data_IF_319716088901
#
_entry.id   IF_319716088901
#
_cell.length_a   1.000
_cell.length_b   1.000
_cell.length_c   1.000
_cell.angle_alpha   90.00
_cell.angle_beta   90.00
_cell.angle_gamma   90.00
#
_symmetry.space_group_name_H-M   'P 1'
#
loop_
_entity.id
_entity.type
_entity.pdbx_description
1 polymer ?
#
# COMPACT_ATOMS: atom_id res chain seq x y z
N UNK A 1 -8.46 7.23 5.91
CA UNK A 1 -7.98 8.66 6.20
C UNK A 1 -9.19 9.60 6.45
N UNK A 2 -9.45 10.39 7.40
CA UNK A 2 -10.11 11.49 7.69
C UNK A 2 -8.99 12.64 7.92
N UNK A 3 -9.85 13.48 7.54
CA UNK A 3 -9.71 15.34 7.41
C UNK A 3 -8.61 15.54 8.95
N UNK A 4 -8.85 14.62 9.94
CA UNK A 4 -8.34 15.36 11.36
C UNK A 4 -6.84 14.15 11.36
N UNK A 5 -6.74 13.26 10.97
CA UNK A 5 -5.77 12.59 10.38
C UNK A 5 -4.69 13.07 9.48
N UNK A 6 -5.22 13.97 8.52
CA UNK A 6 -4.38 14.37 7.39
C UNK A 6 -3.65 15.72 8.34
N UNK A 7 -4.41 16.44 9.11
CA UNK A 7 -4.19 17.88 9.92
C UNK A 7 -2.88 17.95 10.47
N UNK A 8 -2.84 16.59 11.56
CA UNK A 8 -2.10 16.44 12.59
C UNK A 8 -0.65 15.82 12.12
N UNK A 9 -0.17 15.82 10.89
CA UNK A 9 0.98 15.31 10.34
C UNK A 9 2.07 16.57 9.87
N UNK A 10 3.19 16.17 9.91
CA UNK A 10 4.42 17.17 9.74
C UNK A 10 4.21 18.84 10.38
N UNK A 11 4.84 19.31 10.16
CA UNK A 11 5.11 20.97 10.60
C UNK A 11 5.07 21.45 9.57
N UNK A 12 3.71 22.59 9.76
CA UNK A 12 3.10 23.32 8.77
C UNK A 12 2.41 24.20 9.13
N UNK A 13 2.00 25.52 8.30
CA UNK A 13 0.53 26.19 8.77
C UNK A 13 -0.49 25.47 8.67
N UNK A 14 -1.64 25.97 9.63
CA UNK A 14 -2.91 24.99 9.30
C UNK A 14 -3.67 25.38 7.73
N UNK A 15 -3.22 26.39 7.50
CA UNK A 15 -4.07 26.80 6.29
C UNK A 15 -3.72 25.90 5.18
N UNK A 16 -1.80 26.02 4.92
CA UNK A 16 -1.41 25.21 4.01
C UNK A 16 -1.82 23.50 4.00
N UNK A 17 -1.86 23.16 5.25
CA UNK A 17 -2.55 21.62 5.50
C UNK A 17 -3.92 21.41 5.01
N UNK A 18 -4.71 22.26 5.17
CA UNK A 18 -6.48 22.25 4.96
C UNK A 18 -5.86 22.59 3.07
N UNK A 19 -5.37 23.00 2.57
CA UNK A 19 -5.01 23.12 1.01
C UNK A 19 -4.82 22.44 0.46
N UNK A 20 -3.72 21.45 0.96
CA UNK A 20 -2.92 20.39 0.71
C UNK A 20 -4.18 19.31 0.73
N UNK A 21 -4.89 18.74 1.73
CA UNK A 21 -6.24 18.31 1.97
C UNK A 21 -7.25 18.27 0.65
N UNK A 22 -7.56 19.56 0.72
CA UNK A 22 -8.17 19.91 -0.35
C UNK A 22 -7.81 19.54 -1.91
N UNK A 23 -6.58 19.18 -2.09
CA UNK A 23 -6.15 19.17 -3.17
C UNK A 23 -5.82 17.56 -3.39
N UNK A 24 -5.68 16.86 -2.06
CA UNK A 24 -5.63 15.72 -1.79
C UNK A 24 -6.94 14.84 -2.47
N UNK A 25 -7.91 15.35 -1.66
CA UNK A 25 -9.23 14.44 -2.08
C UNK A 25 -9.68 15.15 -3.67
N UNK A 26 -9.56 16.25 -4.07
CA UNK A 26 -9.70 15.98 -5.52
C UNK A 26 -8.76 15.06 -6.63
N UNK A 27 -7.83 15.16 -5.84
CA UNK A 27 -7.23 13.93 -6.74
C UNK A 27 -7.45 12.55 -7.08
N UNK A 28 -7.88 12.57 -5.07
CA UNK A 28 -8.59 11.08 -5.08
C UNK A 28 -9.99 10.58 -5.85
N UNK A 29 -11.03 11.82 -5.84
CA UNK A 29 -11.61 11.92 -7.01
C UNK A 29 -11.39 11.64 -8.31
N UNK A 30 -10.55 12.06 -8.70
CA UNK A 30 -9.65 12.18 -10.25
C UNK A 30 -9.33 10.49 -10.14
N UNK A 31 -8.32 9.98 -9.68
CA UNK A 31 -8.44 8.63 -9.43
C UNK A 31 -9.15 7.51 -9.38
N UNK A 32 -10.18 7.75 -8.58
CA UNK A 32 -11.28 7.01 -8.55
C UNK A 32 -12.02 6.97 -10.10
N UNK A 33 -12.22 7.40 -10.47
CA UNK A 33 -12.92 8.16 -12.01
C UNK A 33 -11.75 7.44 -13.23
N UNK A 34 -10.77 7.41 -12.78
CA UNK A 34 -9.48 6.65 -13.85
C UNK A 34 -9.24 7.64 -14.86
N UNK A 35 -9.20 9.19 -14.14
CA UNK A 35 -8.33 10.52 -14.45
C UNK A 35 -7.19 10.31 -14.31
N UNK A 36 -6.40 9.30 -14.33
CA UNK A 36 -5.01 9.25 -13.64
C UNK A 36 -3.96 10.33 -13.87
N UNK A 37 -4.02 11.38 -14.89
CA UNK A 37 -2.55 11.79 -15.06
C UNK A 37 -3.38 13.59 -14.39
N UNK A 38 -4.96 13.29 -14.34
CA UNK A 38 -4.73 14.51 -13.35
C UNK A 38 -4.76 14.15 -11.81
N UNK A 39 -5.36 12.85 -11.53
CA UNK A 39 -5.08 12.55 -10.06
C UNK A 39 -3.45 12.86 -10.03
N UNK A 40 -2.74 12.17 -10.49
CA UNK A 40 -0.86 12.46 -10.57
C UNK A 40 -1.11 14.42 -9.86
N UNK A 41 -1.45 15.01 -11.04
CA UNK A 41 -0.75 16.50 -10.98
C UNK A 41 -1.66 16.81 -9.70
N UNK A 42 -2.92 16.52 -9.39
CA UNK A 42 -3.07 17.12 -7.64
C UNK A 42 -3.02 16.50 -6.94
N UNK A 43 -2.01 15.27 -6.67
CA UNK A 43 -1.23 15.07 -5.44
C UNK A 43 -0.19 15.46 -5.64
N UNK A 44 0.66 15.84 -6.76
CA UNK A 44 1.64 16.53 -6.54
C UNK A 44 1.68 17.65 -6.16
N UNK A 45 0.30 18.55 -6.44
CA UNK A 45 0.29 19.65 -5.96
C UNK A 45 -0.32 20.06 -4.28
N UNK A 46 -0.61 18.41 -3.99
CA UNK A 46 -0.83 18.59 -2.88
C UNK A 46 0.41 18.52 -1.78
N UNK A 47 1.45 17.37 -2.10
CA UNK A 47 2.79 17.57 -2.02
C UNK A 47 3.65 18.48 -1.80
N UNK A 48 3.44 19.03 -2.58
CA UNK A 48 4.12 20.92 -3.02
C UNK A 48 3.79 21.58 -1.74
N UNK A 49 2.36 22.02 -1.36
CA UNK A 49 1.66 22.48 -0.36
C UNK A 49 2.06 21.83 1.02
N UNK A 50 1.54 20.27 1.19
CA UNK A 50 2.33 19.98 2.14
C UNK A 50 2.54 18.12 2.39
N UNK A 51 4.10 18.45 2.28
CA UNK A 51 4.25 16.42 1.69
C UNK A 51 3.51 15.64 3.35
N UNK A 52 2.85 14.65 3.03
CA UNK A 52 2.37 14.07 3.83
C UNK A 52 2.61 11.96 3.44
N UNK A 53 2.52 11.19 4.10
CA UNK A 53 3.22 9.77 3.71
C UNK A 53 1.94 9.54 2.85
N UNK A 54 0.58 9.86 3.79
CA UNK A 54 -0.46 9.34 2.18
C UNK A 54 -0.31 9.71 1.12
N UNK A 55 -0.12 10.99 0.70
CA UNK A 55 0.05 11.89 -0.48
C UNK A 55 1.01 11.07 -1.99
N UNK A 56 1.79 10.82 -1.25
CA UNK A 56 3.33 9.66 -1.54
C UNK A 56 2.14 8.41 -1.60
N UNK A 57 1.98 7.57 -1.22
CA UNK A 57 1.16 6.54 -1.08
C UNK A 57 0.37 6.66 -2.28
N UNK A 58 -0.44 7.22 -1.90
CA UNK A 58 -1.64 7.63 -3.46
C UNK A 58 -1.13 7.76 -4.77
N UNK A 59 -0.13 9.01 -4.60
CA UNK A 59 0.43 9.16 -6.11
C UNK A 59 1.32 7.68 -6.45
N UNK A 60 1.86 7.09 -5.63
CA UNK A 60 2.47 5.50 -5.92
C UNK A 60 1.47 4.71 -6.28
N UNK A 61 0.61 4.66 -5.67
CA UNK A 61 -0.91 3.74 -6.59
C UNK A 61 -1.60 3.76 -7.67
N UNK A 62 -1.02 5.64 -7.93
CA UNK A 62 -1.94 6.19 -9.29
C UNK A 62 -0.74 5.79 -9.75
N UNK A 63 0.33 5.97 -9.78
CA UNK A 63 1.69 5.20 -10.78
C UNK A 63 1.24 3.72 -11.34
N UNK A 64 1.21 2.86 -9.62
CA UNK A 64 1.46 1.54 -10.24
C UNK A 64 -0.05 1.21 -11.12
N UNK A 65 -1.08 1.74 -11.35
CA UNK A 65 -2.16 2.08 -12.06
C UNK A 65 -2.33 2.05 -13.21
N UNK A 66 -1.33 2.80 -13.35
CA UNK A 66 -0.26 3.21 -15.00
C UNK A 66 0.23 2.51 -15.53
N UNK A 67 1.10 1.29 -14.67
CA UNK A 67 2.08 0.15 -15.18
C UNK A 67 3.64 0.71 -15.03
N UNK A 68 3.39 2.06 -14.08
CA UNK A 68 4.64 2.76 -13.74
C UNK A 68 5.29 2.22 -12.67
N UNK A 69 5.99 1.00 -12.24
CA UNK A 69 6.17 0.49 -11.07
C UNK A 69 7.15 0.71 -10.61
N UNK A 70 8.50 1.09 -11.00
CA UNK A 70 9.31 1.92 -10.62
C UNK A 70 9.43 3.38 -9.65
N UNK A 71 8.06 4.02 -10.85
CA UNK A 71 7.83 5.51 -10.19
C UNK A 71 7.14 5.39 -9.12
N UNK A 72 6.28 3.81 -8.92
CA UNK A 72 5.54 3.99 -8.08
C UNK A 72 6.24 3.37 -6.69
N UNK A 73 7.14 2.69 -6.72
CA UNK A 73 8.26 2.65 -5.67
C UNK A 73 9.06 3.75 -5.07
N UNK A 74 9.55 4.78 -5.99
CA UNK A 74 10.04 5.86 -5.67
C UNK A 74 8.97 6.78 -4.61
N UNK A 75 7.76 6.63 -4.95
CA UNK A 75 7.09 7.49 -4.18
C UNK A 75 6.65 6.56 -2.65
N UNK A 76 6.75 5.34 -2.73
CA UNK A 76 6.78 4.97 -1.56
C UNK A 76 8.23 4.42 -0.76
N UNK A 77 9.04 4.96 -1.18
CA UNK A 77 10.08 5.28 -0.35
C UNK A 77 10.25 7.03 0.08
N UNK A 78 9.48 8.19 -0.56
CA UNK A 78 9.32 9.29 0.32
C UNK A 78 8.09 9.01 1.52
N UNK A 79 7.41 8.67 0.87
CA UNK A 79 6.23 8.16 1.78
C UNK A 79 6.50 7.34 3.15
N UNK A 80 7.66 6.83 2.82
CA UNK A 80 8.83 6.29 4.09
C UNK A 80 9.35 7.60 5.24
N UNK A 81 10.28 8.00 3.95
CA UNK A 81 11.11 8.87 4.68
C UNK A 81 10.30 9.93 5.17
N UNK A 82 8.88 10.27 5.26
CA UNK A 82 7.91 11.23 5.57
C UNK A 82 7.11 10.52 7.05
N UNK A 83 6.86 9.68 7.10
CA UNK A 83 7.00 8.55 7.92
C UNK A 83 7.24 7.11 8.13
N UNK A 84 7.84 6.59 8.23
CA UNK A 84 8.65 5.63 9.11
C UNK A 84 7.93 4.51 9.73
N UNK A 85 6.80 4.85 10.59
CA UNK A 85 5.78 4.21 11.11
C UNK A 85 4.73 3.27 10.17
N UNK A 86 4.52 4.23 9.09
CA UNK A 86 3.48 3.93 8.37
C UNK A 86 3.24 2.60 7.50
N UNK A 87 2.79 1.77 7.44
CA UNK A 87 3.28 0.23 6.80
C UNK A 87 2.97 0.03 6.06
N UNK A 88 1.52 0.88 5.39
CA UNK A 88 1.32 0.81 3.94
C UNK A 88 2.19 0.77 2.27
N UNK A 89 3.28 1.67 2.61
CA UNK A 89 4.49 2.22 1.62
C UNK A 89 5.15 1.13 1.15
N UNK A 90 5.44 -0.17 2.96
CA UNK A 90 5.81 -0.79 2.69
C UNK A 90 5.50 -1.94 2.32
N UNK A 91 4.22 -2.37 2.27
CA UNK A 91 3.17 -3.19 1.93
C UNK A 91 3.34 -3.18 0.35
N UNK A 92 3.14 -1.92 0.11
CA UNK A 92 2.95 -1.54 -1.78
C UNK A 92 4.03 -1.96 -2.03
N UNK A 93 5.31 -1.51 -1.65
CA UNK A 93 6.83 -1.94 -2.45
C UNK A 93 6.56 -3.33 -2.56
N UNK A 94 6.65 -4.30 -1.72
CA UNK A 94 6.30 -5.57 -1.94
C UNK A 94 5.38 -5.68 -3.00
N UNK A 95 4.00 -5.90 -2.92
CA UNK A 95 3.35 -6.07 -4.14
C UNK A 95 3.77 -5.36 -5.32
N UNK A 96 4.50 -4.26 -5.30
CA UNK A 96 4.66 -3.95 -6.87
C UNK A 96 6.05 -4.76 -7.13
N UNK A 97 7.24 -5.03 -6.26
CA UNK A 97 8.06 -6.49 -6.17
C UNK A 97 7.56 -7.99 -6.84
N UNK A 98 6.32 -8.27 -6.21
CA UNK A 98 5.38 -9.30 -7.43
C UNK A 98 5.28 -8.91 -8.37
N UNK A 99 5.13 -8.01 -8.66
CA UNK A 99 4.60 -7.73 -10.31
C UNK A 99 5.77 -7.68 -11.12
N UNK A 100 6.77 -7.38 -10.54
CA UNK A 100 8.37 -7.56 -11.31
C UNK A 100 8.99 -8.92 -11.26
N UNK A 101 8.72 -10.06 -10.16
CA UNK A 101 8.74 -11.52 -10.34
C UNK A 101 9.93 -11.14 -9.25
N UNK A 102 10.70 -9.89 -9.06
CA UNK A 102 11.54 -10.12 -7.91
C UNK A 102 10.54 -10.79 -6.42
N UNK A 103 10.59 -11.82 -6.53
CA UNK A 103 9.94 -12.38 -5.09
C UNK A 103 10.55 -12.47 -3.64
N UNK A 104 11.72 -12.85 -3.71
CA UNK A 104 12.61 -13.08 -3.03
C UNK A 104 12.92 -11.00 -2.12
N UNK A 105 12.79 -10.25 -2.67
CA UNK A 105 12.73 -8.98 -2.46
C UNK A 105 11.47 -8.47 -1.65
N UNK A 106 10.52 -8.97 -2.09
CA UNK A 106 8.80 -8.64 -1.71
C UNK A 106 9.18 -8.96 -0.20
N UNK A 107 9.40 -9.84 0.03
CA UNK A 107 9.52 -10.80 1.17
C UNK A 107 10.15 -9.85 2.49
N UNK A 108 11.25 -9.39 1.97
CA UNK A 108 11.87 -8.30 2.91
C UNK A 108 10.98 -7.26 3.20
N UNK A 109 10.49 -6.61 2.17
CA UNK A 109 9.44 -5.23 2.72
C UNK A 109 7.98 -5.65 3.03
N UNK A 110 7.52 -7.21 2.94
CA UNK A 110 6.37 -7.36 3.82
C UNK A 110 6.44 -7.34 5.21
N UNK A 111 7.71 -8.28 5.44
CA UNK A 111 8.63 -8.45 6.65
C UNK A 111 8.37 -6.74 7.27
N UNK A 112 9.20 -5.93 6.98
CA UNK A 112 9.03 -4.20 7.52
C UNK A 112 7.54 -3.82 7.39
N UNK A 113 6.57 -3.83 6.52
CA UNK A 113 5.18 -3.62 6.38
C UNK A 113 4.63 -4.17 7.89
N UNK A 114 5.51 -5.79 8.21
CA UNK A 114 4.80 -6.03 9.56
C UNK A 114 5.20 -5.35 11.25
N UNK A 115 6.29 -4.95 10.68
CA UNK A 115 7.43 -3.96 11.91
C UNK A 115 6.25 -2.66 12.27
N UNK A 116 6.02 -2.03 11.57
CA UNK A 116 5.77 -0.71 11.32
C UNK A 116 4.60 -0.21 12.06
N UNK A 117 4.59 0.50 13.37
CA UNK A 117 3.64 0.97 14.07
C UNK A 117 2.52 1.24 13.85
N UNK A 118 1.87 1.72 12.40
CA UNK A 118 0.43 1.86 11.91
C UNK A 118 0.40 1.45 10.47
N UNK A 119 -0.85 0.78 10.59
CA UNK A 119 -1.25 0.33 9.06
C UNK A 119 -2.56 0.59 9.13
N UNK A 120 -3.10 0.87 7.78
CA UNK A 120 -4.76 1.14 7.33
C UNK A 120 -5.27 -0.57 7.55
N UNK A 121 -4.29 -1.49 6.78
CA UNK A 121 -4.73 -2.74 7.22
C UNK A 121 -3.80 -3.85 7.34
N UNK A 122 -3.55 -3.98 8.59
CA UNK A 122 -2.55 -5.38 8.90
C UNK A 122 -2.98 -6.59 8.36
N UNK A 123 -3.79 -6.92 7.80
CA UNK A 123 -3.91 -8.27 6.97
C UNK A 123 -3.36 -8.48 5.78
N UNK A 124 -2.89 -6.73 5.33
CA UNK A 124 -2.69 -7.10 3.71
C UNK A 124 -1.11 -8.11 3.34
N UNK A 125 0.14 -7.25 4.11
CA UNK A 125 1.33 -7.95 4.52
C UNK A 125 1.43 -9.81 4.01
N UNK A 126 0.19 -10.53 4.97
CA UNK A 126 0.14 -11.89 5.43
C UNK A 126 -0.75 -12.29 4.39
N UNK A 127 -1.66 -11.82 3.53
CA UNK A 127 -2.24 -12.08 2.02
C UNK A 127 -1.08 -12.21 0.80
N UNK A 128 -0.13 -10.95 1.12
CA UNK A 128 0.73 -10.70 0.10
C UNK A 128 1.98 -12.20 0.32
N UNK A 129 2.61 -12.17 1.62
CA UNK A 129 3.06 -12.89 2.02
C UNK A 129 3.11 -14.66 1.08
N UNK A 130 1.44 -14.45 1.79
CA UNK A 130 1.21 -15.89 0.55
C UNK A 130 1.00 -16.19 -0.54
N UNK A 131 1.40 -15.11 -1.35
CA UNK A 131 1.05 -14.76 -2.93
C UNK A 131 2.57 -15.20 -3.28
N UNK A 132 3.18 -14.82 -2.30
CA UNK A 132 4.30 -14.81 -3.05
C UNK A 132 5.36 -16.21 -2.77
N UNK A 133 5.10 -17.12 -1.04
CA UNK A 133 4.95 -18.30 -1.15
C UNK A 133 4.43 -19.47 -2.04
N UNK A 134 3.42 -18.92 -2.43
CA UNK A 134 2.59 -19.65 -3.11
C UNK A 134 3.54 -20.05 -4.61
N UNK A 135 3.80 -18.37 -5.33
CA UNK A 135 4.48 -18.27 -6.47
C UNK A 135 5.75 -19.31 -6.59
N UNK A 136 6.71 -19.32 -5.30
CA UNK A 136 7.90 -20.37 -5.46
C UNK A 136 7.46 -21.68 -4.61
N UNK A 137 6.21 -22.24 -4.73
CA UNK A 137 5.89 -23.39 -4.34
C UNK A 137 5.94 -23.98 -2.83
N UNK A 138 6.26 -22.96 -2.01
CA UNK A 138 6.60 -23.28 -0.53
C UNK A 138 5.03 -23.25 -0.17
N UNK A 139 4.16 -24.19 0.06
CA UNK A 139 2.78 -24.49 0.21
C UNK A 139 2.33 -24.22 1.57
N UNK A 140 2.90 -24.82 2.25
CA UNK A 140 2.85 -24.77 3.81
C UNK A 140 3.18 -23.27 4.27
N UNK A 141 4.19 -22.44 4.03
CA UNK A 141 4.22 -20.70 4.01
C UNK A 141 3.02 -20.13 3.91
N UNK A 142 2.52 -20.73 2.54
CA UNK A 142 1.66 -19.91 1.62
C UNK A 142 0.25 -19.82 2.72
N UNK A 143 0.03 -21.32 2.87
CA UNK A 143 -1.16 -21.96 3.73
C UNK A 143 -0.82 -21.03 5.35
N UNK A 144 -0.10 -20.75 5.66
CA UNK A 144 -0.05 -20.09 7.09
C UNK A 144 -0.05 -18.61 7.11
N UNK A 145 0.38 -18.29 6.08
CA UNK A 145 -0.07 -16.55 5.79
C UNK A 145 -1.48 -16.38 5.41
N UNK A 146 -1.89 -16.96 4.26
CA UNK A 146 -3.11 -16.90 4.27
C UNK A 146 -3.90 -16.74 5.95
N UNK A 147 -3.60 -17.81 6.39
CA UNK A 147 -4.55 -17.72 7.71
C UNK A 147 -3.99 -16.75 8.73
N UNK A 148 -3.31 -16.52 8.87
CA UNK A 148 -3.04 -15.14 9.41
C UNK A 148 -3.36 -13.96 8.96
N UNK A 149 -3.74 -14.02 7.92
CA UNK A 149 -4.12 -12.73 7.32
C UNK A 149 -6.17 -12.93 7.66
N UNK A 150 -6.67 -13.96 7.70
CA UNK A 150 -8.05 -14.12 8.08
C UNK A 150 -8.08 -14.16 9.80
N UNK A 151 -6.66 -14.53 10.48
CA UNK A 151 -7.45 -13.98 11.74
C UNK A 151 -7.33 -13.06 12.08
N UNK A 152 -6.43 -11.99 11.14
CA UNK A 152 -6.64 -10.31 11.24
C UNK A 152 -8.12 -9.88 10.90
N UNK A 153 -8.12 -10.64 9.61
CA UNK A 153 -9.60 -10.15 8.88
C UNK A 153 -10.43 -11.56 7.96
N UNK A 154 -11.08 -11.99 9.35
CA UNK A 154 -12.15 -13.25 9.30
C UNK A 154 -12.92 -12.80 7.60
N UNK A 155 -13.19 -11.54 7.33
CA UNK A 155 -14.21 -11.38 5.91
C UNK A 155 -13.43 -11.16 4.87
N UNK A 156 -11.83 -11.17 5.04
CA UNK A 156 -10.98 -11.12 3.90
C UNK A 156 -11.02 -12.05 2.91
N UNK A 157 -12.18 -11.99 2.09
CA UNK A 157 -12.60 -12.60 0.76
C UNK A 157 -11.59 -12.94 0.06
N UNK A 158 -9.90 -12.21 0.02
CA UNK A 158 -9.44 -12.86 -1.16
C UNK A 158 -8.64 -13.68 -0.34
N UNK A 159 -8.38 -14.05 1.07
CA UNK A 159 -7.53 -14.55 1.38
C UNK A 159 -8.12 -16.00 1.59
N UNK A 160 -8.86 -15.98 1.86
CA UNK A 160 -10.27 -17.18 2.10
C UNK A 160 -10.51 -17.75 0.61
N UNK A 161 -10.41 -17.44 -0.36
CA UNK A 161 -10.17 -17.61 -2.00
C UNK A 161 -9.10 -18.52 -2.11
N UNK A 162 -8.21 -17.31 -2.11
CA UNK A 162 -6.45 -18.30 -1.84
C UNK A 162 -6.01 -19.48 -1.25
N UNK A 163 -7.09 -19.42 -0.15
CA UNK A 163 -6.57 -20.44 0.98
C UNK A 163 -7.55 -21.40 0.79
N UNK A 164 -9.08 -21.50 -0.06
CA UNK A 164 -9.67 -22.76 -0.38
C UNK A 164 -9.12 -23.40 -1.65
N UNK A 165 -8.48 -22.22 -2.37
CA UNK A 165 -8.46 -22.77 -3.74
C UNK A 165 -7.07 -23.55 -3.61
N UNK A 166 -5.93 -23.59 -3.07
CA UNK A 166 -4.64 -23.83 -2.28
C UNK A 166 -4.76 -25.53 -1.33
N UNK A 167 -5.70 -25.20 -0.63
CA UNK A 167 -5.84 -26.67 -0.28
C UNK A 167 -6.69 -27.42 -0.89
N UNK A 168 -7.52 -27.25 -1.80
CA UNK A 168 -8.20 -28.05 -3.07
C UNK A 168 -7.46 -28.80 -4.14
N UNK A 169 -5.78 -28.14 -3.95
CA UNK A 169 -5.20 -28.20 -4.94
C UNK A 169 -4.39 -29.77 -4.41
N UNK A 170 -3.83 -29.66 -3.55
CA UNK A 170 -3.25 -30.10 -2.41
C UNK A 170 -3.48 -31.84 -2.06
N UNK A 171 -5.03 -31.46 -2.12
CA UNK A 171 -6.02 -32.73 -2.51
C UNK A 171 -5.77 -33.81 -3.20
#
# INVERSE_FOLDING_TARGET
MDVQDFLVQGEGREEDKREAWQLFQQAYERQMKGELEDAVTLYKKSIETHPTAEAYTFLGWTYSFMGRLDDAIEECHKAIAQDPDFGNPYNDIGAYLIEKGELDEAIVWFQKALQARRSESPAFPHLNLGRVYERKGQWTEAIDSYKKALALNPNYTLAKKALGRLISSLN
#
